data_IF_082700439681
#
_entry.id   IF_082700439681
#
_cell.length_a   1.000
_cell.length_b   1.000
_cell.length_c   1.000
_cell.angle_alpha   90.00
_cell.angle_beta   90.00
_cell.angle_gamma   90.00
#
_symmetry.space_group_name_H-M   'P 1'
#
loop_
_entity.id
_entity.type
_entity.pdbx_description
1 polymer ?
#
# COMPACT_ATOMS: atom_id res chain seq x y z
N UNK A 1 -13.71 -47.91 -11.66
CA UNK A 1 -12.64 -47.33 -10.29
C UNK A 1 -13.21 -46.22 -10.95
N UNK A 2 -14.04 -46.16 -9.94
CA UNK A 2 -15.07 -44.11 -9.26
C UNK A 2 -13.96 -43.08 -9.51
N UNK A 3 -14.37 -42.68 -10.81
CA UNK A 3 -12.99 -41.48 -10.89
C UNK A 3 -13.58 -40.46 -10.02
N UNK A 4 -12.87 -40.45 -8.87
CA UNK A 4 -12.69 -39.34 -8.26
C UNK A 4 -12.30 -38.19 -8.62
N UNK A 5 -13.32 -36.78 -8.76
CA UNK A 5 -13.90 -36.19 -9.13
C UNK A 5 -12.65 -35.05 -8.12
N UNK A 6 -11.72 -34.62 -9.16
CA UNK A 6 -10.76 -34.13 -8.44
C UNK A 6 -10.89 -32.36 -8.41
N UNK A 7 -11.84 -31.76 -9.11
CA UNK A 7 -12.43 -30.48 -9.25
C UNK A 7 -13.37 -30.09 -7.63
N UNK A 8 -14.01 -30.97 -7.23
CA UNK A 8 -14.87 -31.29 -6.37
C UNK A 8 -14.12 -29.93 -4.90
N UNK A 9 -13.45 -30.02 -5.12
CA UNK A 9 -12.91 -29.13 -3.28
C UNK A 9 -12.53 -27.71 -4.32
N UNK A 10 -12.60 -27.34 -5.32
CA UNK A 10 -12.42 -26.08 -5.64
C UNK A 10 -13.71 -25.39 -6.64
N UNK A 11 -15.11 -26.56 -6.51
CA UNK A 11 -16.04 -25.64 -7.01
C UNK A 11 -16.26 -24.37 -6.46
N UNK A 12 -15.95 -24.64 -4.88
CA UNK A 12 -16.59 -22.94 -4.19
C UNK A 12 -15.53 -22.50 -3.34
N UNK A 13 -14.40 -22.97 -4.45
CA UNK A 13 -13.89 -21.93 -3.88
C UNK A 13 -13.42 -20.65 -5.01
N UNK A 14 -13.29 -19.09 -4.48
CA UNK A 14 -13.69 -18.09 -4.70
C UNK A 14 -12.62 -17.76 -6.11
N UNK A 15 -11.65 -17.62 -5.58
CA UNK A 15 -10.99 -17.34 -7.23
C UNK A 15 -10.83 -18.38 -8.63
N UNK A 16 -11.43 -19.90 -8.11
CA UNK A 16 -11.99 -20.23 -8.63
C UNK A 16 -12.89 -19.90 -9.73
N UNK A 17 -13.56 -19.58 -9.02
CA UNK A 17 -15.08 -18.79 -9.53
C UNK A 17 -15.33 -17.80 -10.72
N UNK A 18 -14.10 -16.78 -9.85
CA UNK A 18 -13.74 -15.95 -10.91
C UNK A 18 -13.27 -16.09 -12.38
N UNK A 19 -12.66 -17.05 -12.37
CA UNK A 19 -12.31 -17.95 -13.55
C UNK A 19 -12.75 -17.47 -14.59
N UNK A 20 -12.75 -17.54 -16.17
CA UNK A 20 -13.57 -17.19 -17.00
C UNK A 20 -13.96 -19.04 -17.57
N UNK A 21 -15.55 -19.08 -18.26
CA UNK A 21 -15.66 -20.17 -18.61
C UNK A 21 -14.78 -21.15 -19.06
N UNK A 22 -13.87 -20.73 -20.36
CA UNK A 22 -12.92 -21.57 -21.14
C UNK A 22 -11.89 -21.81 -19.98
N UNK A 23 -11.17 -21.41 -18.75
CA UNK A 23 -10.12 -21.28 -18.10
C UNK A 23 -10.55 -22.48 -17.30
N UNK A 24 -11.92 -22.34 -16.43
CA UNK A 24 -12.46 -23.68 -15.62
C UNK A 24 -12.53 -25.04 -16.09
N UNK A 25 -13.12 -24.85 -17.59
CA UNK A 25 -13.08 -26.02 -18.38
C UNK A 25 -11.49 -26.61 -18.65
N UNK A 26 -10.96 -25.55 -19.02
CA UNK A 26 -9.85 -25.93 -19.53
C UNK A 26 -9.17 -26.91 -18.07
N UNK A 27 -9.06 -26.36 -17.26
CA UNK A 27 -8.47 -27.10 -15.68
C UNK A 27 -9.17 -28.18 -15.05
N UNK A 28 -10.59 -28.23 -15.73
CA UNK A 28 -10.96 -29.27 -15.41
C UNK A 28 -10.78 -30.52 -16.19
N UNK A 29 -10.68 -30.58 -17.40
CA UNK A 29 -9.88 -31.58 -18.30
C UNK A 29 -8.89 -31.62 -17.91
N UNK A 30 -7.44 -30.84 -18.17
CA UNK A 30 -6.16 -31.30 -17.77
C UNK A 30 -5.85 -31.64 -15.99
N UNK A 31 -7.37 -31.45 -15.38
CA UNK A 31 -6.82 -32.29 -14.24
C UNK A 31 -7.07 -33.83 -13.81
N UNK A 32 -7.97 -33.83 -14.62
CA UNK A 32 -8.22 -35.83 -15.33
C UNK A 32 -7.32 -36.16 -15.96
N UNK A 33 -7.10 -35.60 -17.17
CA UNK A 33 -6.05 -36.16 -18.16
C UNK A 33 -4.72 -36.33 -17.59
N UNK A 34 -4.18 -35.93 -16.69
CA UNK A 34 -2.80 -35.68 -15.87
C UNK A 34 -2.71 -36.12 -14.95
N UNK A 35 -4.08 -36.32 -14.16
CA UNK A 35 -4.20 -36.55 -12.77
C UNK A 35 -3.50 -35.77 -11.58
N UNK A 36 -3.53 -34.35 -11.93
CA UNK A 36 -3.67 -33.43 -11.02
C UNK A 36 -3.61 -33.64 -9.95
N UNK A 37 -2.89 -33.49 -8.77
CA UNK A 37 -2.40 -33.38 -7.07
C UNK A 37 -3.91 -32.09 -7.33
N UNK A 38 -4.32 -31.94 -5.52
CA UNK A 38 -4.89 -30.71 -5.23
C UNK A 38 -4.02 -29.63 -5.22
N UNK A 39 -2.56 -29.57 -4.64
CA UNK A 39 -1.78 -28.28 -4.91
C UNK A 39 -1.47 -28.42 -6.66
N UNK A 40 -1.44 -29.46 -7.27
CA UNK A 40 -1.34 -28.77 -8.80
C UNK A 40 -2.34 -27.71 -9.71
N UNK A 41 -3.69 -28.41 -8.99
CA UNK A 41 -5.31 -27.83 -9.27
C UNK A 41 -4.87 -26.03 -8.88
N UNK A 42 -4.49 -26.28 -7.32
CA UNK A 42 -4.51 -25.15 -6.85
C UNK A 42 -3.45 -23.97 -7.38
N UNK A 43 -2.62 -24.66 -7.91
CA UNK A 43 -1.19 -23.54 -8.13
C UNK A 43 -1.72 -22.85 -9.72
N UNK A 44 -2.29 -23.81 -10.47
CA UNK A 44 -3.18 -23.40 -11.74
C UNK A 44 -4.07 -22.67 -12.03
N UNK A 45 -5.15 -22.84 -10.90
CA UNK A 45 -6.62 -21.77 -10.21
C UNK A 45 -5.57 -20.64 -10.14
N UNK A 46 -4.36 -20.01 -9.37
CA UNK A 46 -3.91 -19.34 -8.80
C UNK A 46 -3.06 -18.46 -10.23
N UNK A 47 -2.15 -19.31 -10.58
CA UNK A 47 -1.62 -19.03 -11.96
C UNK A 47 -2.73 -18.44 -13.17
N UNK A 48 -3.72 -18.95 -12.86
CA UNK A 48 -4.71 -18.56 -14.22
C UNK A 48 -5.49 -17.26 -13.68
N UNK A 49 -5.93 -17.22 -12.41
CA UNK A 49 -5.90 -15.90 -11.86
C UNK A 49 -5.20 -14.50 -12.07
N UNK A 50 -3.85 -15.32 -11.62
CA UNK A 50 -2.85 -13.71 -11.94
C UNK A 50 -2.65 -13.40 -13.48
N UNK A 51 -2.72 -14.13 -14.39
CA UNK A 51 -2.65 -14.11 -15.81
C UNK A 51 -3.84 -12.91 -16.41
N UNK A 52 -5.17 -13.41 -15.80
CA UNK A 52 -6.13 -12.83 -15.68
C UNK A 52 -5.92 -11.19 -15.57
N UNK A 53 -5.66 -11.53 -14.60
CA UNK A 53 -5.52 -9.71 -13.57
C UNK A 53 -4.31 -9.05 -14.63
N UNK A 54 -3.28 -9.51 -14.71
CA UNK A 54 -2.15 -8.60 -15.40
C UNK A 54 -2.18 -8.55 -16.65
N UNK A 55 -3.35 -9.58 -17.38
CA UNK A 55 -3.55 -9.10 -18.97
C UNK A 55 -2.42 -9.68 -19.47
N UNK A 56 -1.96 -10.67 -19.00
CA UNK A 56 -1.17 -11.51 -19.98
C UNK A 56 -1.18 -12.94 -20.32
N UNK A 57 -2.32 -12.81 -20.77
CA UNK A 57 -3.44 -14.40 -21.66
C UNK A 57 -4.13 -14.71 -20.64
N UNK A 58 -3.98 -15.92 -20.58
CA UNK A 58 -4.53 -17.44 -20.27
C UNK A 58 -3.73 -18.22 -19.84
N UNK A 59 -3.73 -19.67 -19.02
CA UNK A 59 -3.29 -20.41 -18.72
C UNK A 59 -3.11 -21.21 -19.79
N UNK A 60 -4.34 -21.72 -20.85
CA UNK A 60 -4.61 -22.36 -21.98
C UNK A 60 -3.29 -22.24 -23.13
N UNK A 61 -2.91 -21.09 -22.76
CA UNK A 61 -1.77 -20.57 -24.06
C UNK A 61 -0.66 -21.06 -23.20
N UNK A 62 -0.67 -21.14 -21.97
CA UNK A 62 0.80 -21.67 -21.55
C UNK A 62 1.58 -22.91 -21.46
N UNK A 63 0.08 -23.66 -21.60
CA UNK A 63 0.13 -25.25 -21.73
C UNK A 63 0.54 -26.01 -22.85
N UNK A 64 1.98 -26.22 -23.39
CA UNK A 64 2.30 -26.53 -24.19
C UNK A 64 2.66 -27.88 -24.35
N UNK A 65 2.17 -28.83 -25.12
CA UNK A 65 2.83 -29.88 -25.21
C UNK A 65 3.98 -30.45 -25.66
N UNK A 66 5.00 -31.26 -25.01
CA UNK A 66 6.44 -31.36 -25.90
C UNK A 66 5.96 -32.11 -26.89
N UNK A 67 6.64 -32.24 -28.09
CA UNK A 67 7.00 -33.44 -29.33
C UNK A 67 8.01 -34.22 -28.90
N UNK A 68 8.67 -34.32 -27.48
CA UNK A 68 9.21 -35.29 -27.01
C UNK A 68 8.64 -36.67 -26.76
N UNK A 69 8.64 -37.47 -27.79
CA UNK A 69 8.13 -38.74 -27.51
C UNK A 69 8.33 -39.95 -25.91
N UNK A 70 9.52 -39.09 -25.52
CA UNK A 70 10.18 -39.84 -24.41
C UNK A 70 9.59 -39.46 -23.14
N UNK A 71 9.14 -38.06 -23.08
CA UNK A 71 8.02 -37.59 -21.85
C UNK A 71 6.94 -38.29 -21.82
N UNK A 72 6.51 -39.33 -21.23
CA UNK A 72 5.75 -39.80 -20.93
C UNK A 72 5.18 -39.99 -19.07
N UNK A 73 3.84 -40.02 -19.11
CA UNK A 73 2.94 -40.38 -17.59
C UNK A 73 3.31 -39.15 -16.64
N UNK A 74 3.71 -39.61 -15.67
CA UNK A 74 4.46 -38.42 -14.44
C UNK A 74 5.49 -37.50 -15.18
N UNK A 75 6.51 -38.30 -15.70
CA UNK A 75 7.30 -36.94 -16.42
C UNK A 75 7.37 -35.61 -17.48
N UNK A 76 6.27 -36.35 -17.74
CA UNK A 76 5.39 -35.55 -19.12
C UNK A 76 4.69 -34.02 -18.03
N UNK A 77 4.02 -35.06 -17.23
CA UNK A 77 3.02 -33.61 -16.46
C UNK A 77 4.13 -32.75 -15.15
N UNK A 78 4.81 -33.70 -14.94
CA UNK A 78 6.20 -32.91 -14.18
C UNK A 78 6.81 -31.40 -15.01
N UNK A 79 6.55 -31.94 -16.38
CA UNK A 79 7.54 -31.35 -17.26
C UNK A 79 6.75 -29.82 -17.54
N UNK A 80 5.19 -30.10 -18.21
CA UNK A 80 3.87 -29.18 -18.15
C UNK A 80 4.08 -28.34 -17.17
N UNK A 81 3.88 -28.67 -15.70
CA UNK A 81 3.31 -28.05 -14.61
C UNK A 81 4.80 -27.11 -14.59
N UNK A 82 6.19 -27.75 -14.20
CA UNK A 82 7.54 -26.91 -14.61
C UNK A 82 7.05 -25.41 -15.43
N UNK A 83 7.04 -25.78 -16.62
CA UNK A 83 6.55 -24.72 -17.85
C UNK A 83 5.90 -23.73 -17.60
N UNK A 84 4.60 -24.35 -16.81
CA UNK A 84 4.03 -22.94 -16.71
C UNK A 84 4.65 -22.29 -15.26
N UNK A 85 4.95 -22.76 -14.82
CA UNK A 85 5.48 -22.44 -13.28
C UNK A 85 6.67 -21.50 -13.51
N UNK A 86 7.83 -22.22 -14.66
CA UNK A 86 8.66 -21.04 -15.34
C UNK A 86 8.44 -19.83 -15.72
N UNK A 87 7.12 -20.18 -16.83
CA UNK A 87 6.50 -18.53 -17.31
C UNK A 87 6.21 -17.89 -16.35
N UNK A 88 5.50 -18.30 -15.45
CA UNK A 88 4.86 -17.35 -14.88
C UNK A 88 5.66 -16.87 -13.80
N UNK A 89 6.74 -17.73 -13.10
CA UNK A 89 7.88 -16.67 -12.53
C UNK A 89 9.01 -15.46 -13.89
N UNK A 90 8.69 -15.90 -14.82
CA UNK A 90 9.85 -15.28 -15.85
C UNK A 90 8.76 -13.57 -16.01
N UNK A 91 7.37 -13.55 -16.14
CA UNK A 91 6.58 -12.52 -15.91
C UNK A 91 6.78 -11.85 -14.56
N UNK A 92 6.86 -12.15 -13.47
CA UNK A 92 7.27 -11.63 -11.99
C UNK A 92 8.66 -11.06 -12.31
N UNK A 93 9.91 -11.82 -13.13
CA UNK A 93 10.85 -10.94 -12.88
C UNK A 93 11.14 -10.24 -13.56
N UNK A 94 9.98 -9.75 -14.99
CA UNK A 94 10.13 -9.09 -15.73
C UNK A 94 9.79 -7.25 -15.40
N UNK A 95 10.20 -6.50 -15.61
CA UNK A 95 9.64 -4.89 -15.49
C UNK A 95 7.69 -4.53 -16.15
N UNK A 96 7.47 -4.58 -15.00
CA UNK A 96 5.81 -4.54 -15.21
C UNK A 96 5.33 -3.16 -16.43
N UNK A 97 5.20 -3.73 -17.85
CA UNK A 97 4.66 -2.40 -18.50
C UNK A 97 3.58 -1.98 -18.61
N UNK A 98 3.60 -0.85 -18.04
CA UNK A 98 2.16 0.03 -18.05
C UNK A 98 1.40 0.79 -19.46
N UNK A 99 2.79 0.50 -20.19
CA UNK A 99 2.28 1.58 -21.91
C UNK A 99 0.98 0.77 -22.62
N UNK A 100 0.77 -0.41 -22.30
CA UNK A 100 -0.49 -0.73 -22.83
C UNK A 100 -1.74 -1.11 -21.59
N UNK A 101 -1.18 -1.57 -20.57
CA UNK A 101 -2.08 -2.11 -19.37
C UNK A 101 -3.12 -0.60 -19.44
N UNK A 102 -4.29 -0.97 -18.82
CA UNK A 102 -5.20 -0.28 -18.32
C UNK A 102 -6.13 -1.19 -17.27
N UNK A 103 -5.72 -0.74 -15.70
CA UNK A 103 -6.28 -1.29 -14.39
C UNK A 103 -8.00 -0.30 -14.26
N UNK A 104 -7.89 0.58 -15.41
CA UNK A 104 -9.27 1.98 -14.80
C UNK A 104 -10.36 0.86 -14.85
N UNK A 105 -10.97 1.23 -13.66
CA UNK A 105 -12.54 0.87 -12.88
C UNK A 105 -13.19 1.74 -13.08
N UNK A 106 -14.26 1.71 -14.09
CA UNK A 106 -15.11 3.28 -14.54
C UNK A 106 -16.55 3.13 -13.14
N UNK A 107 -16.68 2.30 -12.15
CA UNK A 107 -17.29 2.37 -11.41
C UNK A 107 -17.31 2.14 -10.01
N UNK A 108 -16.78 2.97 -9.04
CA UNK A 108 -17.23 2.73 -7.63
C UNK A 108 -18.43 2.32 -6.90
N UNK A 109 -18.01 1.02 -6.57
CA UNK A 109 -19.19 0.08 -5.51
C UNK A 109 -20.03 1.49 -4.91
N UNK A 110 -21.40 0.68 -4.73
CA UNK A 110 -21.93 2.14 -3.32
C UNK A 110 -21.57 2.00 -2.21
N UNK A 111 -20.41 3.44 -1.17
CA UNK A 111 -20.42 3.24 -0.09
C UNK A 111 -21.45 3.44 0.80
N UNK A 112 -21.69 2.22 1.78
CA UNK A 112 -22.48 2.80 2.78
C UNK A 112 -22.03 2.99 4.13
N UNK A 113 -22.25 4.52 4.43
CA UNK A 113 -22.24 4.64 5.57
C UNK A 113 -22.97 4.16 6.83
N UNK A 114 -21.97 4.16 7.97
CA UNK A 114 -22.60 2.80 9.26
C UNK A 114 -21.82 3.79 10.51
N UNK A 115 -22.56 4.07 11.34
CA UNK A 115 -22.12 4.75 12.43
C UNK A 115 -21.85 3.54 13.37
N UNK A 116 -21.06 3.90 13.86
CA UNK A 116 -20.81 2.75 15.35
C UNK A 116 -20.78 3.89 16.70
N UNK A 117 -21.40 3.16 17.17
CA UNK A 117 -21.65 3.43 19.11
C UNK A 117 -21.06 2.22 19.55
N UNK A 118 -19.62 2.09 20.13
CA UNK A 118 -18.96 1.12 20.82
C UNK A 118 -17.75 1.70 21.46
N UNK A 119 -17.36 0.92 22.13
CA UNK A 119 -16.63 0.95 23.47
C UNK A 119 -15.08 0.88 23.13
N UNK A 120 -15.21 0.57 21.34
CA UNK A 120 -13.32 0.11 21.38
C UNK A 120 -12.52 1.32 21.24
N UNK A 121 -11.65 0.74 21.48
CA UNK A 121 -10.36 1.48 20.95
C UNK A 121 -10.13 2.54 20.07
N UNK A 122 -9.44 3.92 20.05
CA UNK A 122 -9.43 4.35 18.84
C UNK A 122 -7.75 4.26 18.55
N UNK A 123 -6.89 4.83 19.95
CA UNK A 123 -5.55 4.86 20.27
C UNK A 123 -4.78 3.43 20.15
N UNK A 124 -4.22 3.38 18.62
CA UNK A 124 -2.49 2.03 18.36
C UNK A 124 -1.96 1.87 17.81
N UNK A 125 -1.09 0.94 18.18
CA UNK A 125 -0.09 1.11 17.35
C UNK A 125 -0.14 0.28 16.57
N UNK A 126 0.92 1.14 15.20
CA UNK A 126 0.95 0.75 14.01
C UNK A 126 1.12 -0.84 13.76
N UNK A 127 -0.12 -1.95 13.47
CA UNK A 127 0.24 -2.76 13.01
C UNK A 127 1.17 -4.30 12.38
N UNK A 128 2.10 -2.94 11.93
CA UNK A 128 3.44 -3.17 11.01
C UNK A 128 4.42 -2.80 11.69
N UNK A 129 4.03 -2.56 12.90
CA UNK A 129 5.42 -2.43 13.75
C UNK A 129 6.24 -3.58 13.94
N UNK A 130 7.85 -3.67 14.32
CA UNK A 130 8.60 -4.55 14.52
C UNK A 130 9.98 -3.83 14.52
N UNK A 131 10.78 -4.83 15.77
CA UNK A 131 12.23 -4.73 15.67
C UNK A 131 12.90 -5.32 14.47
N UNK A 132 12.51 -6.26 13.37
CA UNK A 132 13.14 -6.45 12.50
C UNK A 132 13.26 -5.31 11.32
N UNK A 133 12.77 -4.54 11.69
CA UNK A 133 12.50 -3.36 10.86
C UNK A 133 13.25 -2.00 11.27
N UNK A 134 13.61 -1.08 10.85
CA UNK A 134 13.79 -0.08 11.38
C UNK A 134 12.24 1.14 11.77
N UNK A 135 11.82 0.96 12.26
CA UNK A 135 10.72 1.19 12.73
C UNK A 135 10.20 2.38 13.44
N UNK A 136 9.30 3.26 13.29
CA UNK A 136 9.18 4.55 13.89
C UNK A 136 7.80 4.41 15.06
N UNK A 137 7.93 3.46 15.38
CA UNK A 137 6.97 3.06 16.44
C UNK A 137 5.37 3.72 16.24
N UNK A 138 5.06 4.22 15.10
CA UNK A 138 4.02 5.16 14.69
C UNK A 138 2.34 4.99 15.65
N UNK A 139 2.29 5.26 16.64
CA UNK A 139 0.53 5.25 17.39
C UNK A 139 -0.33 5.96 16.04
N UNK A 140 -1.51 5.02 16.26
CA UNK A 140 -2.26 5.30 15.05
C UNK A 140 -3.61 5.60 16.02
N UNK A 141 -4.51 6.42 14.84
CA UNK A 141 -5.22 7.23 15.84
C UNK A 141 -6.51 6.40 14.41
N UNK A 142 -7.59 5.92 14.47
CA UNK A 142 -8.58 5.12 14.23
C UNK A 142 -10.11 5.68 14.37
N UNK A 143 -10.08 6.83 13.74
CA UNK A 143 -11.28 7.75 13.39
C UNK A 143 -12.47 7.31 12.50
N UNK A 144 -12.16 6.82 11.56
CA UNK A 144 -12.92 6.16 10.53
C UNK A 144 -12.11 4.88 10.05
N UNK A 145 -13.48 3.67 9.85
CA UNK A 145 -12.78 2.50 9.74
C UNK A 145 -13.22 2.45 8.10
N UNK A 146 -12.35 1.73 7.58
CA UNK A 146 -12.25 1.25 5.92
C UNK A 146 -12.20 2.95 5.31
N UNK A 147 -11.61 2.53 3.94
CA UNK A 147 -11.57 3.61 2.99
C UNK A 147 -12.36 3.78 1.75
N UNK A 148 -13.08 4.38 1.16
CA UNK A 148 -13.87 4.80 -0.23
C UNK A 148 -12.53 5.14 -1.50
N UNK A 149 -11.46 4.87 -1.38
CA UNK A 149 -10.40 4.77 -2.30
C UNK A 149 -10.21 3.09 -2.52
N UNK A 150 -10.39 2.87 -3.94
CA UNK A 150 -9.82 1.27 -4.62
C UNK A 150 -8.32 1.17 -5.27
N UNK A 151 -7.94 1.09 -3.92
CA UNK A 151 -5.88 1.15 -4.69
C UNK A 151 -6.06 -0.48 -4.37
N UNK A 152 -5.47 -0.97 -5.78
CA UNK A 152 -5.21 -2.50 -5.98
C UNK A 152 -4.95 -3.02 -4.91
N UNK A 153 -3.43 -2.85 -4.38
CA UNK A 153 -2.37 -3.11 -3.42
C UNK A 153 -2.95 -2.47 -2.26
N UNK A 154 -4.04 -2.02 -1.56
CA UNK A 154 -4.42 -1.99 0.01
C UNK A 154 -4.60 -2.96 0.45
N UNK A 155 -4.35 -2.24 1.70
CA UNK A 155 -3.96 -3.39 2.63
C UNK A 155 -5.54 -3.24 3.35
N UNK A 156 -5.65 -2.05 4.05
CA UNK A 156 -6.96 -1.62 4.46
C UNK A 156 -8.21 -2.25 4.17
N UNK A 157 -8.49 -2.43 3.11
CA UNK A 157 -10.09 -3.02 2.32
C UNK A 157 -9.75 -4.86 2.77
N UNK A 158 -8.73 -5.50 3.27
CA UNK A 158 -8.68 -6.75 3.38
C UNK A 158 -8.80 -7.21 4.74
N UNK A 159 -9.05 -5.82 5.06
CA UNK A 159 -9.57 -6.06 6.91
C UNK A 159 -10.68 -5.95 7.51
N UNK A 160 -11.21 -5.44 6.57
CA UNK A 160 -12.96 -4.56 6.25
C UNK A 160 -13.90 -5.53 5.18
N UNK A 161 -15.19 -5.76 5.65
CA UNK A 161 -15.88 -6.59 5.11
C UNK A 161 -16.23 -4.86 3.66
N UNK A 162 -16.74 -5.41 2.65
CA UNK A 162 -16.69 -4.72 1.38
C UNK A 162 -18.23 -3.58 1.38
N UNK A 163 -17.87 -2.64 0.99
CA UNK A 163 -19.25 -1.06 0.87
C UNK A 163 -19.17 -0.90 2.11
N UNK A 164 -18.95 -1.06 3.46
CA UNK A 164 -19.22 -0.24 4.47
C UNK A 164 -17.89 0.64 5.46
N UNK A 165 -18.07 1.75 5.38
CA UNK A 165 -17.18 2.86 6.30
C UNK A 165 -17.93 3.17 7.17
N UNK A 166 -17.23 3.55 8.59
CA UNK A 166 -17.77 3.01 9.94
C UNK A 166 -17.28 4.72 10.14
N UNK A 167 -18.36 5.05 10.80
CA UNK A 167 -18.14 6.74 11.87
C UNK A 167 -18.30 6.37 12.88
N UNK A 168 -16.99 6.69 14.25
CA UNK A 168 -17.56 6.63 15.46
C UNK A 168 -18.36 7.79 15.91
N UNK A 169 -19.68 7.73 16.66
CA UNK A 169 -20.54 8.63 17.00
C UNK A 169 -20.38 9.32 18.37
N UNK A 170 -19.42 8.43 18.97
CA UNK A 170 -19.06 9.33 20.39
C UNK A 170 -17.41 9.47 20.17
N UNK A 171 -16.77 10.39 18.85
CA UNK A 171 -15.40 10.05 18.93
C UNK A 171 -14.99 11.12 19.35
N UNK A 172 -15.78 12.60 20.14
CA UNK A 172 -15.27 13.44 20.62
C UNK A 172 -14.71 13.04 22.21
N UNK A 173 -15.68 11.92 22.93
CA UNK A 173 -15.65 11.15 24.21
C UNK A 173 -14.34 10.19 24.14
N UNK A 174 -14.39 9.77 23.25
CA UNK A 174 -13.37 8.35 23.27
C UNK A 174 -11.80 9.24 23.05
N UNK A 175 -11.38 10.28 22.32
CA UNK A 175 -10.13 11.38 22.11
C UNK A 175 -10.47 12.12 23.77
N UNK A 176 -11.59 12.57 24.44
CA UNK A 176 -11.13 13.47 25.78
C UNK A 176 -10.54 12.42 26.91
N UNK A 177 -10.99 10.97 26.57
CA UNK A 177 -10.65 9.91 27.58
C UNK A 177 -9.25 9.33 27.00
N UNK A 178 -8.36 9.52 26.18
CA UNK A 178 -7.06 9.11 25.97
C UNK A 178 -6.06 9.71 27.11
N UNK A 179 -5.49 8.62 27.67
CA UNK A 179 -4.58 9.60 28.91
C UNK A 179 -3.37 9.47 28.26
N UNK A 180 -2.58 10.31 27.54
CA UNK A 180 -1.25 10.58 27.10
C UNK A 180 -0.40 11.55 28.17
N UNK A 181 1.13 10.99 28.53
CA UNK A 181 1.69 11.79 29.42
C UNK A 181 2.25 13.18 28.73
N UNK A 182 1.72 14.38 29.22
CA UNK A 182 2.21 15.54 29.13
C UNK A 182 3.48 15.89 29.19
N UNK A 183 4.26 14.86 29.57
CA UNK A 183 6.17 15.07 30.09
C UNK A 183 6.51 14.00 28.50
N UNK A 184 6.22 13.81 27.40
CA UNK A 184 6.20 12.65 26.81
C UNK A 184 5.89 13.48 25.44
N UNK A 185 7.02 13.29 24.75
CA UNK A 185 6.53 13.79 23.28
C UNK A 185 5.65 12.66 21.94
N UNK A 186 4.58 12.67 21.13
CA UNK A 186 3.88 11.71 20.61
C UNK A 186 3.93 12.43 19.01
N UNK A 187 4.12 10.95 18.05
CA UNK A 187 3.90 11.32 16.79
C UNK A 187 2.74 10.67 16.68
N UNK A 188 1.47 10.96 16.46
CA UNK A 188 -0.02 10.59 16.53
C UNK A 188 -0.52 10.55 14.66
N UNK A 189 -0.50 9.43 14.44
CA UNK A 189 -0.88 8.98 12.22
C UNK A 189 -2.20 8.90 12.64
N UNK A 190 -3.09 9.84 11.76
CA UNK A 190 -4.43 9.38 11.24
C UNK A 190 -4.10 8.63 10.08
N UNK A 191 -4.37 7.52 9.28
CA UNK A 191 -4.39 6.90 7.65
C UNK A 191 -4.05 5.49 7.65
N UNK A 192 -3.85 4.76 8.84
CA UNK A 192 -4.19 3.24 9.11
C UNK A 192 -5.15 2.83 9.00
N UNK A 193 -6.77 2.80 9.22
CA UNK A 193 -7.36 2.63 9.11
C UNK A 193 -8.49 2.76 7.92
N UNK A 194 -8.57 4.13 7.76
CA UNK A 194 -9.19 4.92 6.45
C UNK A 194 -7.67 6.53 5.93
N UNK A 195 -8.53 6.77 5.13
CA UNK A 195 -8.06 8.49 4.66
C UNK A 195 -8.36 9.29 5.58
N UNK A 196 -7.71 10.28 5.79
CA UNK A 196 -7.43 11.09 6.74
C UNK A 196 -8.00 12.72 6.17
N UNK A 197 -8.49 12.86 5.07
CA UNK A 197 -9.04 13.89 4.40
C UNK A 197 -9.73 13.64 3.11
N UNK A 198 -10.13 12.49 2.60
CA UNK A 198 -11.30 11.89 2.13
C UNK A 198 -12.76 12.48 2.11
N UNK A 199 -12.97 12.07 3.36
CA UNK A 199 -14.36 12.40 4.44
C UNK A 199 -14.68 13.96 4.26
N UNK A 200 -13.52 14.65 4.23
CA UNK A 200 -13.58 16.45 4.83
C UNK A 200 -13.99 16.28 6.68
N UNK A 201 -14.64 17.39 6.48
CA UNK A 201 -15.30 17.59 7.85
C UNK A 201 -16.54 16.58 8.12
N UNK A 202 -17.24 15.47 7.94
CA UNK A 202 -17.97 15.12 8.27
C UNK A 202 -18.61 14.31 9.58
N UNK A 203 -19.21 14.38 9.93
CA UNK A 203 -19.29 13.95 11.32
C UNK A 203 -18.66 14.80 12.29
N UNK A 204 -18.25 16.32 11.78
CA UNK A 204 -17.41 17.04 12.65
C UNK A 204 -15.78 16.45 13.12
N UNK A 205 -15.77 15.37 12.08
CA UNK A 205 -14.17 14.56 12.20
C UNK A 205 -13.06 15.89 12.50
N UNK A 206 -13.13 16.51 11.63
CA UNK A 206 -11.30 17.83 11.60
C UNK A 206 -11.68 18.56 12.69
N UNK A 207 -12.78 19.15 12.98
CA UNK A 207 -12.93 19.85 14.41
C UNK A 207 -12.56 19.12 15.46
N UNK A 208 -12.95 17.97 15.66
CA UNK A 208 -12.67 16.94 16.99
C UNK A 208 -11.51 16.45 17.27
N UNK A 209 -10.79 16.47 15.62
CA UNK A 209 -9.09 16.10 15.79
C UNK A 209 -8.45 17.59 16.04
N UNK A 210 -8.52 18.51 15.94
CA UNK A 210 -8.23 19.74 15.78
C UNK A 210 -8.20 20.37 17.34
N UNK A 211 -9.69 20.06 17.80
CA UNK A 211 -9.65 20.34 19.57
C UNK A 211 -8.49 19.92 20.00
N UNK A 212 -8.39 18.35 19.80
CA UNK A 212 -7.74 17.27 20.49
C UNK A 212 -6.02 17.79 20.01
N UNK A 213 -5.92 18.03 18.88
CA UNK A 213 -4.62 18.56 18.98
C UNK A 213 -3.98 19.86 19.39
N UNK A 214 -5.16 20.85 19.67
CA UNK A 214 -4.98 22.05 20.36
C UNK A 214 -4.89 21.96 21.79
N UNK A 215 -5.40 21.23 22.65
CA UNK A 215 -5.31 20.58 24.03
C UNK A 215 -4.51 19.58 24.31
N UNK A 216 -3.29 19.14 23.41
CA UNK A 216 -2.51 17.77 23.36
C UNK A 216 -1.04 18.81 22.83
N UNK A 217 -0.47 19.71 23.06
CA UNK A 217 0.59 20.52 22.20
C UNK A 217 1.74 19.15 22.51
N UNK A 218 1.68 18.85 22.91
CA UNK A 218 3.09 17.71 23.20
C UNK A 218 3.04 16.48 22.22
N UNK A 219 1.70 16.56 21.07
CA UNK A 219 1.44 15.43 20.01
C UNK A 219 1.43 16.04 18.89
N UNK A 220 2.47 15.81 17.85
CA UNK A 220 2.31 16.02 16.23
C UNK A 220 1.07 15.14 15.86
N UNK A 221 -0.03 15.63 15.64
CA UNK A 221 -1.02 15.02 14.52
C UNK A 221 -1.04 15.19 12.82
N UNK A 222 -0.45 13.64 12.82
CA UNK A 222 -0.52 13.98 11.20
C UNK A 222 -1.84 13.33 10.45
N UNK A 223 -2.26 14.19 9.46
CA UNK A 223 -3.05 13.84 8.43
C UNK A 223 -2.35 13.17 7.27
N UNK A 224 -2.50 12.19 6.86
CA UNK A 224 -2.87 10.92 6.02
C UNK A 224 -3.48 11.33 5.01
N UNK A 225 -3.01 11.25 3.27
CA UNK A 225 -4.42 11.20 2.41
C UNK A 225 -3.71 11.23 1.54
N UNK A 226 -4.59 10.51 0.37
CA UNK A 226 -4.18 10.19 -0.97
C UNK A 226 -5.39 11.46 -2.09
N UNK A 227 -6.37 12.29 -0.89
CA UNK A 227 -7.26 13.00 -1.30
C UNK A 227 -6.85 14.45 -1.95
N UNK A 228 -7.71 15.38 -2.24
CA UNK A 228 -7.76 17.13 -2.53
C UNK A 228 -8.21 17.64 -1.75
N UNK A 229 -9.33 16.89 -1.32
CA UNK A 229 -10.25 17.76 -0.23
C UNK A 229 -9.49 18.23 1.06
N UNK A 230 -9.18 19.35 0.86
CA UNK A 230 -8.32 20.42 1.74
C UNK A 230 -9.24 21.49 2.24
N UNK A 231 -10.64 21.94 1.78
CA UNK A 231 -11.77 22.40 2.27
C UNK A 231 -11.64 23.45 3.44
N UNK A 232 -11.58 22.51 4.27
CA UNK A 232 -11.77 22.66 5.70
C UNK A 232 -10.63 23.44 6.53
N UNK A 233 -9.43 22.52 5.90
CA UNK A 233 -7.95 23.08 6.06
C UNK A 233 -7.63 24.54 5.93
N UNK A 234 -8.21 25.08 4.92
CA UNK A 234 -7.99 26.24 4.38
C UNK A 234 -8.78 27.26 4.90
N UNK A 235 -9.99 26.84 5.35
CA UNK A 235 -11.40 27.62 5.32
C UNK A 235 -11.44 27.84 7.29
N UNK A 236 -10.58 27.16 8.40
CA UNK A 236 -10.64 27.14 9.26
C UNK A 236 -8.85 27.46 10.06
N UNK A 237 -8.84 27.70 11.25
CA UNK A 237 -7.62 27.87 12.32
C UNK A 237 -6.95 26.08 12.58
N UNK A 238 -6.12 26.08 12.08
CA UNK A 238 -5.84 24.36 12.12
C UNK A 238 -4.49 24.89 13.45
N UNK A 239 -5.06 24.15 14.55
CA UNK A 239 -3.84 23.84 15.40
C UNK A 239 -2.45 23.51 15.04
N UNK A 240 -1.17 24.00 15.50
CA UNK A 240 0.22 24.39 14.98
C UNK A 240 0.57 22.95 15.03
N UNK A 241 0.08 22.10 16.03
CA UNK A 241 0.79 20.65 15.99
C UNK A 241 0.37 19.73 15.02
N UNK A 242 -0.61 19.87 13.80
CA UNK A 242 -1.41 19.30 13.11
C UNK A 242 -0.13 19.72 11.67
N UNK A 243 -0.16 18.41 11.09
CA UNK A 243 0.36 18.55 9.94
C UNK A 243 -0.16 17.60 8.69
N UNK A 244 -0.10 17.87 7.55
CA UNK A 244 -1.01 17.06 6.52
C UNK A 244 0.11 16.24 5.42
N UNK A 245 -0.08 15.01 5.08
CA UNK A 245 1.06 14.29 4.31
C UNK A 245 0.17 13.49 3.35
N UNK A 246 1.14 13.62 2.02
CA UNK A 246 0.28 12.87 0.65
C UNK A 246 1.30 12.19 0.53
N UNK A 247 0.23 10.50 0.33
CA UNK A 247 0.94 9.82 -0.50
C UNK A 247 1.33 10.07 -2.07
N UNK A 248 2.56 10.10 -2.24
CA UNK A 248 2.82 10.14 -3.61
C UNK A 248 3.02 8.78 -4.48
N UNK A 249 2.78 8.61 -5.75
CA UNK A 249 3.25 7.73 -6.74
C UNK A 249 3.21 8.46 -7.72
N UNK A 250 3.96 7.62 -8.75
CA UNK A 250 4.27 8.20 -10.23
C UNK A 250 2.79 8.10 -11.28
N UNK A 251 2.44 9.00 -12.12
CA UNK A 251 1.38 9.09 -12.59
C UNK A 251 0.54 7.67 -13.78
N UNK A 252 1.83 6.79 -13.88
CA UNK A 252 1.70 5.66 -14.13
C UNK A 252 1.39 4.90 -12.74
N UNK A 253 1.69 4.58 -11.80
CA UNK A 253 1.15 3.92 -10.91
C UNK A 253 -0.47 4.23 -10.22
N UNK A 254 -0.32 6.05 -10.45
CA UNK A 254 -1.90 6.27 -9.82
C UNK A 254 -2.59 6.05 -10.73
N UNK A 255 -2.79 5.96 -12.10
CA UNK A 255 -3.46 6.04 -12.88
C UNK A 255 -4.12 4.61 -13.29
N UNK A 256 -3.33 3.57 -12.73
CA UNK A 256 -3.86 2.16 -12.84
C UNK A 256 -3.79 1.61 -11.64
N UNK A 257 -3.29 1.91 -10.25
CA UNK A 257 -3.85 1.06 -9.52
C UNK A 257 -4.30 1.93 -7.94
N UNK A 258 -4.58 3.11 -8.49
CA UNK A 258 -5.31 3.85 -6.97
C UNK A 258 -6.23 4.83 -7.61
N UNK A 259 -6.96 3.73 -7.35
CA UNK A 259 -8.42 4.07 -8.42
C UNK A 259 -9.97 4.80 -7.14
N UNK A 260 -10.17 5.73 -8.07
CA UNK A 260 -10.82 6.79 -7.13
C UNK A 260 -10.09 7.83 -6.14
N UNK A 261 -8.74 8.01 -6.16
CA UNK A 261 -7.72 8.93 -5.32
C UNK A 261 -7.63 9.80 -6.13
N UNK A 262 -6.91 11.02 -5.93
CA UNK A 262 -6.92 12.05 -6.52
C UNK A 262 -5.34 11.95 -7.42
N UNK A 263 -5.13 12.58 -8.32
CA UNK A 263 -3.86 12.52 -9.29
C UNK A 263 -2.87 13.03 -8.62
N UNK A 264 -1.75 12.27 -8.96
CA UNK A 264 -0.42 13.14 -7.94
C UNK A 264 -0.38 14.66 -8.36
N UNK A 265 -0.51 14.67 -9.27
CA UNK A 265 -0.63 16.30 -9.74
C UNK A 265 -1.89 17.28 -8.82
N UNK A 266 -3.02 16.89 -8.69
CA UNK A 266 -3.90 17.17 -7.42
C UNK A 266 -3.52 17.07 -6.12
N UNK A 267 -2.83 16.41 -5.60
CA UNK A 267 -2.16 16.09 -4.76
C UNK A 267 -1.27 16.72 -4.12
N UNK A 268 -0.40 17.45 -4.95
CA UNK A 268 0.83 18.42 -4.98
C UNK A 268 0.42 19.55 -5.06
N UNK A 269 -0.40 19.87 -5.61
CA UNK A 269 -1.33 20.87 -5.46
C UNK A 269 -1.52 21.41 -4.44
N UNK A 270 -2.38 20.36 -3.89
CA UNK A 270 -3.36 20.31 -2.69
C UNK A 270 -2.34 20.64 -1.79
N UNK A 271 -1.04 19.61 -1.45
CA UNK A 271 -0.31 19.93 -0.16
C UNK A 271 0.31 21.32 -0.48
N UNK A 272 0.55 22.33 -1.65
CA UNK A 272 0.78 23.57 -2.04
C UNK A 272 -0.58 24.57 -1.45
N UNK A 273 -0.65 24.44 -1.45
CA UNK A 273 -1.92 25.49 -0.80
C UNK A 273 -2.28 25.25 0.62
N UNK A 274 -1.72 23.78 1.44
CA UNK A 274 -1.94 23.53 2.58
C UNK A 274 -0.35 24.27 3.50
N UNK A 275 0.64 24.22 2.74
CA UNK A 275 1.65 24.78 3.07
C UNK A 275 1.61 26.20 2.79
N UNK A 276 1.33 27.01 1.75
CA UNK A 276 1.04 28.57 1.94
C UNK A 276 0.00 28.56 3.03
N UNK A 277 -0.35 28.39 3.47
CA UNK A 277 -1.18 28.50 5.10
C UNK A 277 -0.17 28.19 5.97
N UNK A 278 0.95 27.76 6.11
CA UNK A 278 1.95 27.33 7.07
C UNK A 278 1.78 26.43 7.38
N UNK A 279 0.73 25.62 7.27
CA UNK A 279 0.80 23.94 7.74
C UNK A 279 1.57 23.04 6.94
N UNK A 280 2.47 22.65 7.60
CA UNK A 280 4.00 22.02 7.10
C UNK A 280 3.10 20.70 6.36
N UNK A 281 3.93 20.31 5.95
CA UNK A 281 3.32 19.18 4.39
C UNK A 281 4.48 17.93 4.82
N UNK A 282 4.16 16.91 4.17
CA UNK A 282 5.10 15.58 3.89
C UNK A 282 4.32 14.76 3.08
N UNK A 283 5.80 13.77 2.58
CA UNK A 283 5.46 13.00 1.65
C UNK A 283 5.49 11.74 2.05
N UNK A 284 4.71 10.64 1.62
CA UNK A 284 4.97 8.75 1.37
C UNK A 284 4.74 8.51 -0.02
N UNK A 285 6.56 8.33 -0.43
CA UNK A 285 6.18 7.37 -1.23
C UNK A 285 6.23 5.84 -1.03
N UNK A 286 5.20 5.35 -0.48
CA UNK A 286 4.14 3.85 -0.13
C UNK A 286 3.21 3.34 -0.64
N UNK A 287 3.20 2.63 -1.59
CA UNK A 287 4.64 1.79 -2.26
C UNK A 287 5.25 2.49 -3.13
N UNK A 288 6.86 2.69 -3.35
CA UNK A 288 7.38 3.04 -4.42
C UNK A 288 7.27 1.02 -5.36
N UNK A 289 7.10 1.55 -6.68
CA UNK A 289 7.28 0.43 -7.51
C UNK A 289 8.02 -0.24 -8.40
N UNK A 290 8.44 -1.18 -8.55
CA UNK A 290 9.65 -1.61 -10.11
C UNK A 290 8.72 -1.64 -11.56
N UNK A 291 8.76 -0.91 -12.43
CA UNK A 291 8.56 -0.87 -13.38
C UNK A 291 8.72 -0.32 -14.66
N UNK A 292 7.91 -0.83 -15.79
CA UNK A 292 9.40 -0.02 -17.21
C UNK A 292 9.23 1.39 -17.23
N UNK A 293 10.34 2.27 -17.31
CA UNK A 293 10.41 3.74 -16.86
C UNK A 293 10.10 4.33 -15.76
N UNK A 294 10.23 3.32 -14.38
CA UNK A 294 9.82 3.97 -12.95
C UNK A 294 11.29 4.46 -12.70
N UNK A 295 12.45 4.68 -12.77
CA UNK A 295 13.87 5.51 -13.04
C UNK A 295 13.43 7.01 -13.04
N UNK A 296 12.77 7.61 -14.17
CA UNK A 296 12.89 8.58 -14.70
C UNK A 296 11.42 9.56 -14.45
N UNK A 297 10.22 8.36 -14.13
CA UNK A 297 9.26 9.30 -13.51
C UNK A 297 9.39 9.37 -11.65
N UNK A 298 10.22 8.87 -11.25
CA UNK A 298 10.43 8.72 -9.63
C UNK A 298 11.34 10.11 -9.52
N UNK A 299 12.08 10.27 -10.67
CA UNK A 299 12.92 11.31 -10.85
C UNK A 299 12.21 12.35 -10.91
N UNK A 300 11.50 12.44 -11.49
CA UNK A 300 10.65 13.69 -12.42
C UNK A 300 9.37 14.22 -11.02
N UNK A 301 9.26 13.05 -10.32
CA UNK A 301 8.14 13.48 -9.03
C UNK A 301 8.80 14.17 -7.94
N UNK A 302 10.65 13.36 -8.12
CA UNK A 302 11.25 14.64 -6.78
C UNK A 302 11.71 15.64 -7.47
N UNK A 303 11.71 16.18 -8.70
CA UNK A 303 12.25 17.38 -9.00
C UNK A 303 10.60 18.24 -8.80
N UNK A 304 9.77 17.80 -8.98
CA UNK A 304 8.19 18.58 -8.79
C UNK A 304 8.40 19.09 -7.29
N UNK A 305 8.41 17.77 -6.51
CA UNK A 305 8.20 18.54 -5.01
C UNK A 305 9.95 19.35 -4.50
N UNK A 306 10.31 19.26 -5.19
CA UNK A 306 11.90 20.30 -5.17
C UNK A 306 11.79 21.51 -5.67
N UNK A 307 10.53 21.45 -6.74
CA UNK A 307 10.51 22.65 -7.80
C UNK A 307 9.03 23.66 -6.81
N UNK A 308 8.27 22.91 -6.06
CA UNK A 308 7.08 23.57 -5.52
C UNK A 308 7.39 23.86 -3.96
N UNK A 309 7.98 23.43 -3.44
CA UNK A 309 8.38 23.23 -1.93
C UNK A 309 9.62 23.67 -1.38
N UNK A 310 9.89 24.67 -0.08
CA UNK A 310 11.39 24.30 0.23
C UNK A 310 11.45 23.42 1.41
N UNK A 311 12.66 23.01 1.71
CA UNK A 311 12.67 21.97 2.94
C UNK A 311 11.97 22.31 4.20
N UNK A 312 12.02 23.59 4.73
CA UNK A 312 11.68 24.00 5.79
C UNK A 312 10.12 23.68 5.80
N UNK A 313 9.34 23.80 5.11
CA UNK A 313 7.63 23.34 4.83
C UNK A 313 7.62 21.83 4.85
N UNK A 314 8.39 21.08 4.30
CA UNK A 314 8.46 19.19 4.57
C UNK A 314 8.98 18.83 5.64
N UNK A 315 7.59 18.57 6.67
CA UNK A 315 8.67 17.63 7.50
C UNK A 315 8.92 15.97 8.00
N UNK A 316 8.50 15.52 6.68
CA UNK A 316 8.60 14.18 6.34
C UNK A 316 8.60 13.75 4.67
N UNK A 317 9.52 12.90 4.01
CA UNK A 317 9.48 12.03 3.19
C UNK A 317 9.76 10.13 3.83
N UNK A 318 9.06 9.69 3.55
CA UNK A 318 9.04 8.30 3.84
C UNK A 318 9.16 7.68 2.55
N UNK A 319 9.91 6.46 2.43
CA UNK A 319 9.84 5.34 1.50
C UNK A 319 9.27 4.03 2.01
N UNK A 320 8.29 3.14 1.21
CA UNK A 320 8.53 2.07 1.68
C UNK A 320 8.15 1.33 0.16
N UNK A 321 8.04 -0.31 0.11
CA UNK A 321 7.71 -0.83 -1.24
C UNK A 321 6.61 -1.64 -0.70
N UNK A 322 6.19 -2.43 -1.75
CA UNK A 322 4.82 -3.50 -1.34
C UNK A 322 5.34 -4.42 -0.32
N UNK A 323 4.41 -4.71 0.47
CA UNK A 323 4.46 -5.81 1.59
C UNK A 323 3.53 -6.48 1.57
N UNK A 324 3.18 -7.79 1.53
CA UNK A 324 2.12 -8.34 1.75
C UNK A 324 2.47 -9.07 2.44
N UNK A 325 1.09 -9.80 3.00
CA UNK A 325 0.58 -11.01 3.91
C UNK A 325 -0.05 -11.73 3.14
N UNK A 326 -0.21 -13.02 3.12
CA UNK A 326 -1.23 -14.48 2.61
C UNK A 326 -2.32 -13.57 2.19
N UNK A 327 -3.32 -12.80 3.28
CA UNK A 327 -4.64 -12.65 3.27
C UNK A 327 -4.63 -11.54 2.35
N UNK A 328 -3.73 -10.50 1.99
CA UNK A 328 -3.68 -9.32 1.20
C UNK A 328 -3.54 -9.51 -0.27
N UNK A 329 -2.69 -10.71 -0.48
CA UNK A 329 -2.56 -11.49 -2.31
C UNK A 329 -4.35 -12.37 -2.34
N UNK A 330 -4.71 -13.18 -1.02
CA UNK A 330 -5.98 -13.61 -1.55
C UNK A 330 -7.04 -12.41 -2.09
N UNK A 331 -7.08 -11.50 -1.42
CA UNK A 331 -8.33 -10.33 -1.71
C UNK A 331 -8.14 -9.65 -2.80
N UNK A 332 -6.80 -9.24 -3.26
CA UNK A 332 -6.52 -9.36 -4.29
C UNK A 332 -6.79 -9.88 -5.56
N UNK A 333 -6.62 -11.16 -5.45
CA UNK A 333 -7.01 -12.22 -6.30
C UNK A 333 -8.32 -12.35 -6.24
N UNK A 334 -9.01 -12.13 -5.50
CA UNK A 334 -10.49 -12.39 -5.40
C UNK A 334 -11.63 -11.07 -6.01
N UNK A 335 -10.92 -9.69 -5.85
CA UNK A 335 -11.31 -8.94 -6.96
C UNK A 335 -11.67 -8.36 -8.42
N UNK A 336 -12.80 -7.66 -8.76
CA UNK A 336 -12.52 -8.12 -10.48
C UNK A 336 -12.11 -6.60 -10.92
N UNK A 337 -10.61 -6.20 -10.80
CA UNK A 337 -9.91 -5.73 -10.79
C UNK A 337 -8.54 -6.16 -11.77
N UNK A 338 -8.42 -5.49 -12.95
CA UNK A 338 -6.93 -5.82 -13.57
C UNK A 338 -6.23 -5.13 -12.30
N UNK A 339 -4.99 -5.70 -12.30
CA UNK A 339 -4.06 -4.77 -12.16
C UNK A 339 -2.43 -5.62 -12.11
N UNK A 340 -1.34 -4.82 -12.27
CA UNK A 340 0.17 -5.70 -12.47
C UNK A 340 0.75 -5.73 -11.31
N UNK A 341 -0.09 -5.39 -9.57
CA UNK A 341 0.72 -5.34 -8.75
C UNK A 341 1.39 -6.51 -7.93
N UNK A 342 0.50 -7.82 -8.82
CA UNK A 342 1.10 -9.26 -8.05
C UNK A 342 2.38 -9.27 -9.18
N UNK A 343 2.47 -8.89 -10.31
CA UNK A 343 3.38 -9.32 -10.80
C UNK A 343 4.92 -8.51 -10.68
N UNK A 344 5.54 -9.33 -9.68
CA UNK A 344 6.79 -8.69 -8.84
C UNK A 344 7.73 -10.32 -8.48
N UNK A 345 9.02 -9.73 -8.35
CA UNK A 345 9.51 -10.72 -7.43
C UNK A 345 9.12 -10.58 -6.03
N UNK A 346 8.94 -11.78 -5.37
CA UNK A 346 8.84 -11.59 -4.18
C UNK A 346 9.23 -13.05 -2.95
N UNK A 347 10.01 -12.54 -2.63
CA UNK A 347 10.84 -12.80 -1.07
C UNK A 347 10.51 -12.33 0.17
N UNK A 348 10.66 -13.37 1.15
CA UNK A 348 10.49 -13.85 2.60
C UNK A 348 11.24 -12.22 3.04
N UNK A 349 10.35 -11.37 3.71
CA UNK A 349 11.05 -9.68 4.15
C UNK A 349 10.83 -9.99 5.55
N UNK A 350 10.69 -11.06 6.22
CA UNK A 350 10.42 -11.03 7.64
C UNK A 350 9.16 -11.12 7.98
N UNK A 351 8.91 -12.72 7.31
CA UNK A 351 7.53 -12.87 7.22
C UNK A 351 6.62 -12.76 6.66
N UNK A 352 6.87 -11.84 6.00
CA UNK A 352 6.06 -10.76 4.82
C UNK A 352 6.77 -11.16 3.82
N UNK A 353 5.62 -10.66 2.09
CA UNK A 353 6.71 -11.13 1.15
C UNK A 353 6.80 -9.52 0.42
N UNK A 354 8.11 -9.36 0.13
CA UNK A 354 8.18 -7.97 -0.94
C UNK A 354 9.27 -8.27 -1.61
N UNK A 355 9.87 -6.93 -2.68
CA UNK A 355 10.80 -7.24 -3.26
C UNK A 355 12.27 -7.81 -2.55
N UNK A 356 12.94 -8.35 -3.48
CA UNK A 356 14.51 -8.39 -3.36
C UNK A 356 15.21 -7.41 -2.74
N UNK A 357 16.01 -7.36 -1.70
CA UNK A 357 16.47 -6.34 -1.44
C UNK A 357 17.35 -5.36 -2.27
N UNK A 358 17.68 -6.40 -3.05
CA UNK A 358 18.74 -5.22 -4.24
C UNK A 358 17.83 -4.43 -5.18
N UNK A 359 16.82 -4.71 -5.30
CA UNK A 359 15.57 -4.12 -5.89
C UNK A 359 15.45 -2.60 -5.44
N UNK A 360 15.19 -3.11 -3.75
CA UNK A 360 14.81 -2.11 -2.95
C UNK A 360 15.82 -1.05 -2.42
N UNK A 361 16.85 -1.57 -2.55
CA UNK A 361 18.28 -0.58 -2.93
C UNK A 361 18.38 0.24 -3.63
N UNK A 362 17.95 -0.18 -5.15
CA UNK A 362 17.90 0.55 -7.01
C UNK A 362 16.68 2.17 -6.15
N UNK A 363 15.88 1.32 -5.75
CA UNK A 363 14.20 1.97 -5.83
C UNK A 363 14.76 3.40 -4.35
N UNK A 364 15.40 2.97 -3.88
CA UNK A 364 15.34 4.21 -2.59
C UNK A 364 16.29 4.72 -2.89
N UNK A 365 17.54 4.25 -3.12
CA UNK A 365 18.37 5.16 -3.73
C UNK A 365 18.49 5.75 -4.53
N UNK A 366 17.60 5.67 -5.89
CA UNK A 366 17.40 6.42 -6.80
C UNK A 366 16.28 7.58 -6.13
N UNK A 367 15.41 7.43 -5.52
CA UNK A 367 14.51 8.27 -5.09
C UNK A 367 15.24 8.92 -3.96
N UNK A 368 16.13 8.81 -2.92
CA UNK A 368 16.94 9.66 -2.62
C UNK A 368 17.66 10.03 -2.56
N UNK A 369 18.34 9.56 -3.78
CA UNK A 369 19.47 10.60 -4.64
C UNK A 369 19.27 11.66 -5.69
N UNK A 370 18.12 11.49 -6.01
CA UNK A 370 17.04 12.87 -6.40
C UNK A 370 17.04 14.10 -5.74
N UNK A 371 16.92 14.05 -4.32
CA UNK A 371 17.12 15.35 -3.59
C UNK A 371 18.40 15.74 -3.31
N UNK A 372 18.25 17.04 -3.44
CA UNK A 372 18.92 17.76 -3.01
C UNK A 372 20.26 17.83 -1.75
N UNK A 373 21.16 18.37 -1.30
CA UNK A 373 21.67 18.29 0.15
C UNK A 373 20.79 19.09 0.79
N UNK A 374 20.45 19.98 0.61
CA UNK A 374 19.18 21.07 1.38
C UNK A 374 18.28 20.15 1.93
N UNK A 375 17.83 19.23 0.89
CA UNK A 375 16.66 18.44 1.56
C UNK A 375 16.88 17.50 2.29
N UNK A 376 18.29 16.65 1.94
CA UNK A 376 18.54 15.45 2.85
C UNK A 376 19.03 15.90 4.10
N UNK A 377 19.20 17.08 4.64
CA UNK A 377 19.73 17.62 5.58
C UNK A 377 18.66 18.18 6.84
N UNK A 378 17.42 18.69 5.80
CA UNK A 378 15.81 19.74 6.52
C UNK A 378 15.16 18.51 6.50
N UNK A 379 14.70 17.58 5.73
CA UNK A 379 13.77 17.31 5.52
C UNK A 379 14.05 15.39 6.24
N UNK A 380 13.51 15.03 6.85
CA UNK A 380 13.38 13.90 8.18
C UNK A 380 13.15 13.20 6.69
N UNK A 381 14.21 11.79 6.15
CA UNK A 381 13.85 10.98 5.50
C UNK A 381 14.04 9.88 6.09
N UNK A 382 12.99 8.66 5.96
CA UNK A 382 13.28 6.99 6.39
C UNK A 382 12.24 5.88 5.79
N UNK A 383 12.76 5.48 5.99
CA UNK A 383 12.01 3.81 5.61
C UNK A 383 10.79 3.34 6.00
N UNK A 384 9.83 3.21 5.61
CA UNK A 384 8.97 1.89 6.01
C UNK A 384 8.54 0.79 6.10
N UNK A 385 8.49 0.14 6.95
CA UNK A 385 8.22 -1.22 6.92
C UNK A 385 9.44 -2.15 6.40
N UNK A 386 10.56 -1.48 6.64
CA UNK A 386 11.67 -2.08 5.83
C UNK A 386 13.03 -2.64 6.08
N UNK A 387 13.80 -3.21 5.85
CA UNK A 387 14.74 -3.58 6.84
C UNK A 387 15.90 -2.90 7.00
N UNK A 388 16.51 -2.74 8.37
CA UNK A 388 17.60 -2.03 8.93
C UNK A 388 18.56 -1.86 7.84
N UNK A 389 19.40 -3.51 7.02
CA UNK A 389 20.48 -3.31 6.51
C UNK A 389 20.51 -2.94 5.28
N UNK A 390 19.17 -1.74 4.79
CA UNK A 390 19.13 -0.95 4.11
C UNK A 390 19.38 0.91 4.01
N UNK A 391 19.12 1.13 5.64
CA UNK A 391 19.67 2.52 6.30
C UNK A 391 21.24 3.17 5.44
N UNK A 392 22.17 2.14 6.44
CA UNK A 392 23.46 2.64 6.19
C UNK A 392 23.91 3.05 4.91
N UNK A 393 23.82 1.79 3.74
CA UNK A 393 23.79 2.29 2.46
C UNK A 393 23.34 2.74 1.85
N UNK A 394 21.88 3.42 2.23
CA UNK A 394 21.24 4.29 2.05
C UNK A 394 21.69 5.92 2.09
N UNK A 395 21.16 6.01 3.68
CA UNK A 395 21.51 7.22 4.16
C UNK A 395 22.40 7.83 4.58
N UNK A 396 23.64 6.62 4.88
CA UNK A 396 24.98 6.74 5.29
C UNK A 396 24.92 7.03 7.00
N UNK A 397 23.47 6.46 7.35
CA UNK A 397 23.62 6.59 9.12
C UNK A 397 22.20 5.28 9.32
N UNK A 398 22.31 4.34 10.11
CA UNK A 398 21.26 4.21 10.95
C UNK A 398 21.25 4.06 12.21
N UNK A 399 19.48 3.44 13.27
CA UNK A 399 20.08 3.62 14.72
C UNK A 399 19.95 2.82 14.74
N UNK A 400 20.53 2.74 16.56
CA UNK A 400 21.10 1.21 17.34
C UNK A 400 19.97 0.31 17.76
N UNK A 401 18.21 1.35 17.87
CA UNK A 401 16.89 0.80 18.58
C UNK A 401 15.84 1.22 17.28
N UNK A 402 14.32 1.26 17.87
CA UNK A 402 13.30 1.80 17.16
C UNK A 402 13.22 3.02 18.17
N UNK A 403 13.62 2.91 19.39
CA UNK A 403 13.24 4.45 20.03
C UNK A 403 13.97 5.23 20.03
N UNK A 404 15.67 5.06 19.37
CA UNK A 404 16.36 5.75 19.01
C UNK A 404 16.18 7.13 17.89
N UNK A 405 15.59 5.51 16.40
CA UNK A 405 14.86 6.25 15.99
C UNK A 405 13.38 7.33 15.99
N UNK A 406 12.50 6.80 16.41
CA UNK A 406 11.21 7.55 16.86
C UNK A 406 11.62 8.53 17.51
N UNK A 407 12.58 9.05 18.80
CA UNK A 407 13.00 9.97 19.16
C UNK A 407 13.41 11.11 18.46
N UNK A 408 14.22 10.38 17.43
CA UNK A 408 14.72 11.94 16.45
C UNK A 408 14.22 12.31 15.29
N UNK A 409 12.93 10.86 14.84
CA UNK A 409 12.24 11.32 14.11
C UNK A 409 11.42 12.61 14.77
N UNK A 410 10.44 12.39 16.18
CA UNK A 410 9.59 13.26 16.94
C UNK A 410 10.52 14.54 16.84
N UNK A 411 11.70 14.43 17.53
CA UNK A 411 12.38 15.97 17.77
C UNK A 411 12.39 16.75 16.19
N UNK A 412 12.80 15.85 15.16
CA UNK A 412 12.64 16.50 13.76
C UNK A 412 11.56 17.02 13.57
N UNK A 413 10.13 16.68 13.81
CA UNK A 413 9.18 17.10 13.40
C UNK A 413 8.88 18.51 14.11
N UNK A 414 9.37 18.31 15.54
CA UNK A 414 8.38 19.20 16.28
C UNK A 414 9.71 20.62 16.26
N UNK A 415 10.66 20.40 15.47
CA UNK A 415 11.19 21.81 14.65
C UNK A 415 10.84 22.31 14.04
N UNK A 416 9.82 21.88 13.13
CA UNK A 416 8.72 22.13 11.88
C UNK A 416 7.66 22.80 12.33
N UNK A 417 6.51 22.27 13.40
CA UNK A 417 6.00 23.09 13.82
C UNK A 417 5.94 24.65 14.97
N UNK A 418 5.19 25.45 14.27
CA UNK A 418 5.13 26.59 15.46
C UNK A 418 4.92 26.34 16.81
N UNK A 419 5.64 26.51 17.43
CA UNK A 419 5.73 26.76 18.94
C UNK A 419 4.32 26.95 19.75
#
# INVERSE_FOLDING_TARGET
>A
MDRKDRMAPFRDNHTYKKLNGEERDFISRISDQYQLTFQDIKMLIDISRDLSIWDEGNLSGLWNIPDDENLKGKQLKQHLMNNVKDRWEQLKKGLNDYSKFSGRTDSSGKTNFVRLNDESTILGSCPVASEKTRCCNLKTLDVVLNCGFDCTYCSIQSFFDNDRVYFHENLEEKLRKLNLDPAKRYHIGTGQSSDSLMWGNREGILDKLNSFAGENRNVILELKTKSRNIAWLLENDVAPNIFATWSLNTPAIAGNEEHFAASPEQRLESARKVADKGIPVGFHFHPIVHYKGWEDDYKSLTTSIQNMFSPEEVALLSMGTLTYIKPVIRKIRDREMKSKILEMPMIDAGGKLSYPIEIKRELFGTVYNSFSEDWKKEVFFYLCMEDQSLWEPLFGRSYRNNEEFENDMIESYFRKVPL
#
